data_IF_662855354253
#
_entry.id   IF_662855354253
#
_cell.length_a   1.000
_cell.length_b   1.000
_cell.length_c   1.000
_cell.angle_alpha   90.00
_cell.angle_beta   90.00
_cell.angle_gamma   90.00
#
_symmetry.space_group_name_H-M   'P 1'
#
loop_
_entity.id
_entity.type
_entity.pdbx_description
1 polymer ?
#
# COMPACT_ATOMS: atom_id res chain seq x y z
N UNK A 1 -13.71 18.51 10.51
CA UNK A 1 -13.03 18.11 11.52
C UNK A 1 -12.15 18.51 12.09
N UNK A 2 -11.45 18.64 13.22
CA UNK A 2 -10.08 19.51 13.46
C UNK A 2 -9.42 18.31 14.28
N UNK A 3 -7.88 18.36 13.42
CA UNK A 3 -7.41 17.49 13.79
C UNK A 3 -6.99 16.09 14.68
N UNK A 4 -6.80 16.35 15.67
CA UNK A 4 -6.80 15.89 17.23
C UNK A 4 -8.09 15.12 17.56
N UNK A 5 -9.06 15.33 16.82
CA UNK A 5 -10.86 15.06 16.67
C UNK A 5 -10.74 14.21 15.62
N UNK A 6 -9.90 14.14 14.56
CA UNK A 6 -9.70 12.54 13.73
C UNK A 6 -8.85 11.96 14.27
N UNK A 7 -7.74 11.79 15.01
CA UNK A 7 -6.75 11.14 15.39
C UNK A 7 -7.17 10.53 16.96
N UNK A 8 -8.20 11.26 18.12
CA UNK A 8 -9.00 10.72 18.68
C UNK A 8 -10.02 9.68 18.39
N UNK A 9 -10.76 10.12 17.10
CA UNK A 9 -11.45 9.25 16.14
C UNK A 9 -11.11 7.67 15.81
N UNK A 10 -9.87 7.94 15.16
CA UNK A 10 -8.87 6.94 14.77
C UNK A 10 -8.63 5.97 15.48
N UNK A 11 -7.94 6.33 16.79
CA UNK A 11 -7.46 6.32 17.86
C UNK A 11 -8.38 4.72 18.77
N UNK A 12 -9.47 5.63 18.81
CA UNK A 12 -10.73 4.25 19.42
C UNK A 12 -11.02 2.89 18.43
N UNK A 13 -10.71 3.37 17.17
CA UNK A 13 -11.06 1.97 16.20
C UNK A 13 -9.66 1.25 16.37
N UNK A 14 -8.46 1.29 17.64
CA UNK A 14 -7.20 0.33 17.99
C UNK A 14 -7.74 -0.32 18.65
N UNK A 15 -7.70 -1.90 18.85
CA UNK A 15 -8.11 -2.72 19.44
C UNK A 15 -7.01 -2.17 20.79
N UNK A 16 -7.28 -2.28 22.35
CA UNK A 16 -5.84 -2.09 22.93
C UNK A 16 -5.10 -2.90 23.37
N UNK A 17 -5.40 -4.20 23.09
CA UNK A 17 -3.84 -5.61 23.03
C UNK A 17 -2.95 -5.38 22.28
N UNK A 18 -3.15 -4.54 21.22
CA UNK A 18 -2.18 -4.25 19.51
C UNK A 18 -0.93 -3.63 20.26
N UNK A 19 0.21 -4.38 19.63
CA UNK A 19 1.31 -3.40 19.87
C UNK A 19 1.99 -3.69 18.57
N UNK A 20 2.99 -2.62 18.29
CA UNK A 20 3.33 -2.68 16.97
C UNK A 20 4.63 -3.54 17.58
N UNK A 21 5.41 -3.88 15.70
CA UNK A 21 6.85 -4.51 16.34
C UNK A 21 7.70 -3.56 17.13
N UNK A 22 7.60 -2.38 17.47
CA UNK A 22 8.58 -1.26 18.47
C UNK A 22 7.60 -1.47 20.03
N UNK A 23 7.00 -2.31 19.94
CA UNK A 23 6.15 -2.26 21.16
C UNK A 23 5.20 -1.09 21.11
N UNK A 24 5.36 0.00 20.40
CA UNK A 24 3.97 0.83 20.53
C UNK A 24 2.69 0.54 20.44
N UNK A 25 1.68 1.29 21.45
CA UNK A 25 0.95 0.90 21.84
C UNK A 25 0.20 2.13 21.91
N UNK A 26 -1.36 1.91 22.31
CA UNK A 26 -2.44 2.85 21.51
C UNK A 26 -2.87 4.16 22.83
N UNK A 27 -2.00 3.71 24.42
CA UNK A 27 -1.25 4.55 25.03
C UNK A 27 -0.57 5.40 25.21
N UNK A 28 0.29 5.11 23.84
CA UNK A 28 1.87 6.06 23.79
C UNK A 28 1.07 7.03 22.46
N UNK A 29 -0.04 6.89 21.52
CA UNK A 29 -0.51 7.40 20.70
C UNK A 29 -0.93 8.31 21.83
N UNK A 30 -1.79 8.16 22.69
CA UNK A 30 -3.01 9.31 23.99
C UNK A 30 -1.59 10.10 24.40
N UNK A 31 -0.51 9.51 24.91
CA UNK A 31 0.10 10.33 25.07
C UNK A 31 0.76 11.09 24.52
N UNK A 32 1.45 11.21 23.44
CA UNK A 32 1.57 12.38 22.21
C UNK A 32 0.40 12.88 21.93
N UNK A 33 -0.91 12.91 21.91
CA UNK A 33 -2.02 13.47 21.27
C UNK A 33 -2.45 14.39 22.90
N UNK A 34 -2.02 14.02 23.75
CA UNK A 34 -2.27 14.81 25.27
C UNK A 34 -1.07 16.26 25.01
N UNK A 35 0.46 16.19 24.33
CA UNK A 35 1.21 16.78 24.33
C UNK A 35 0.98 18.02 23.22
N UNK A 36 -0.25 17.71 22.11
CA UNK A 36 0.02 18.01 21.08
C UNK A 36 0.39 17.98 19.97
N UNK A 37 1.59 17.06 19.86
CA UNK A 37 2.63 16.35 19.38
C UNK A 37 1.52 15.46 18.02
N UNK A 38 0.76 15.42 17.04
CA UNK A 38 -0.17 14.96 16.43
C UNK A 38 0.43 14.75 15.29
N UNK A 39 2.00 15.15 14.72
CA UNK A 39 2.38 14.75 13.29
C UNK A 39 2.78 13.13 14.01
N UNK A 40 3.36 13.44 15.44
CA UNK A 40 4.01 11.79 16.01
C UNK A 40 2.69 10.88 16.19
N UNK A 41 1.55 11.50 16.89
CA UNK A 41 0.61 10.73 17.09
C UNK A 41 0.76 9.72 15.74
N UNK A 42 0.12 10.64 14.97
CA UNK A 42 -0.01 10.11 13.31
C UNK A 42 0.82 9.13 13.15
N UNK A 43 2.09 9.37 12.89
CA UNK A 43 2.95 8.37 12.61
C UNK A 43 2.78 6.85 13.17
N UNK A 44 2.45 6.94 14.90
CA UNK A 44 1.97 6.33 15.37
C UNK A 44 1.02 4.79 14.93
N UNK A 45 0.12 5.38 15.02
CA UNK A 45 -1.51 4.98 14.34
C UNK A 45 -0.82 4.40 12.93
N UNK A 46 -0.23 5.05 11.99
CA UNK A 46 0.29 4.37 11.12
C UNK A 46 0.54 3.04 11.32
N UNK A 47 1.52 2.98 11.92
CA UNK A 47 2.20 1.75 12.66
C UNK A 47 1.81 0.78 13.09
N UNK A 48 0.83 1.25 14.24
CA UNK A 48 -0.20 0.03 14.89
C UNK A 48 -1.26 -0.68 13.21
N UNK A 49 -1.30 0.53 12.33
CA UNK A 49 -2.73 0.17 11.48
C UNK A 49 -1.86 -0.96 10.33
N UNK A 50 0.20 -1.03 10.83
CA UNK A 50 0.55 -1.86 9.47
C UNK A 50 0.31 -3.39 10.09
N UNK A 51 0.34 -3.32 11.25
CA UNK A 51 0.32 -4.58 12.07
C UNK A 51 -0.75 -5.66 12.29
N UNK A 52 -1.85 -4.50 12.28
CA UNK A 52 -3.37 -5.28 12.51
C UNK A 52 -3.85 -4.82 11.32
N UNK A 53 -5.18 -5.19 10.61
CA UNK A 53 -6.24 -4.83 9.92
C UNK A 53 -6.78 -4.11 10.76
N UNK A 54 -7.26 -3.07 10.51
CA UNK A 54 -7.97 -1.72 11.03
C UNK A 54 -8.67 -1.19 9.82
N UNK A 55 -10.26 -1.14 10.52
CA UNK A 55 -11.25 -0.31 9.16
C UNK A 55 -11.56 0.76 8.29
N UNK A 56 -12.00 0.99 7.35
CA UNK A 56 -11.93 2.12 6.59
C UNK A 56 -11.74 3.19 7.40
N UNK A 57 -12.77 3.54 7.87
CA UNK A 57 -12.93 4.81 8.95
C UNK A 57 -11.33 4.80 9.80
N UNK A 58 -10.83 4.18 10.59
CA UNK A 58 -9.70 4.73 11.06
C UNK A 58 -8.35 5.50 9.62
N UNK A 59 -8.49 4.68 8.42
CA UNK A 59 -7.41 5.12 7.40
C UNK A 59 -8.38 6.35 6.39
N UNK A 60 -9.04 6.53 6.61
CA UNK A 60 -10.18 7.60 6.24
C UNK A 60 -9.92 8.78 6.85
N UNK A 61 -9.97 8.79 8.44
CA UNK A 61 -9.49 9.87 9.52
C UNK A 61 -7.94 10.48 9.56
N UNK A 62 -7.46 9.30 9.16
CA UNK A 62 -5.60 9.65 9.14
C UNK A 62 -5.29 10.23 7.79
N UNK A 63 -6.15 9.90 6.67
CA UNK A 63 -5.86 10.24 5.16
C UNK A 63 -6.46 11.83 5.72
N UNK A 64 -7.51 12.34 6.23
CA UNK A 64 -7.95 13.72 6.70
C UNK A 64 -7.16 14.70 6.99
N UNK A 65 -6.52 13.95 8.32
CA UNK A 65 -5.68 14.75 9.17
C UNK A 65 -4.16 15.00 8.59
N UNK A 66 -3.87 14.05 7.91
CA UNK A 66 -2.68 14.03 7.37
C UNK A 66 -2.53 15.04 6.43
N UNK A 67 -3.82 14.96 4.89
CA UNK A 67 -4.12 16.32 4.22
C UNK A 67 -3.90 17.86 5.10
N UNK A 68 -4.70 17.88 6.62
CA UNK A 68 -4.33 18.96 7.17
C UNK A 68 -3.65 19.87 7.54
N UNK A 69 -2.63 18.52 8.02
CA UNK A 69 -1.17 18.87 8.29
C UNK A 69 -0.12 19.11 7.32
N UNK A 70 -0.27 18.60 6.27
CA UNK A 70 0.54 19.06 4.85
C UNK A 70 1.02 18.23 4.82
N UNK A 71 0.87 16.69 5.39
CA UNK A 71 1.94 15.57 5.08
C UNK A 71 1.76 14.43 3.50
N UNK A 72 2.13 14.87 3.03
CA UNK A 72 1.92 14.38 1.60
C UNK A 72 2.11 13.09 1.92
N UNK A 73 3.47 12.45 2.42
CA UNK A 73 3.63 11.21 1.76
C UNK A 73 2.80 10.34 3.17
N UNK A 74 2.73 10.51 4.06
CA UNK A 74 1.40 10.32 5.28
C UNK A 74 0.13 10.05 4.35
N UNK A 75 -0.09 11.14 4.02
CA UNK A 75 -1.79 11.20 3.46
C UNK A 75 -2.00 10.42 1.95
N UNK A 76 -0.96 10.05 1.01
CA UNK A 76 -0.36 8.85 0.14
C UNK A 76 -0.69 7.63 0.64
N UNK A 77 -0.07 7.41 1.95
CA UNK A 77 0.02 6.01 2.22
C UNK A 77 -1.34 5.87 2.82
N UNK A 78 -2.31 7.13 3.91
CA UNK A 78 -3.58 6.68 4.60
C UNK A 78 -4.75 6.39 2.97
N UNK A 79 -4.38 7.31 2.10
CA UNK A 79 -5.29 6.93 0.66
C UNK A 79 -5.03 5.76 0.04
N UNK A 80 -3.68 4.93 0.00
CA UNK A 80 -3.28 3.81 -0.38
C UNK A 80 -4.22 2.77 0.34
N UNK A 81 -4.06 2.74 2.04
CA UNK A 81 -4.33 1.97 2.40
C UNK A 81 -6.02 1.83 2.66
N UNK A 82 -6.49 2.97 2.18
CA UNK A 82 -8.03 3.41 2.19
C UNK A 82 -8.64 2.52 0.66
N UNK A 83 -7.73 1.86 -0.30
CA UNK A 83 -8.05 1.67 -1.46
C UNK A 83 -7.68 -0.16 -0.72
N UNK A 84 -6.73 -0.22 -0.15
CA UNK A 84 -6.60 -1.93 0.42
C UNK A 84 -7.93 -2.18 1.08
N UNK A 85 -8.19 -1.64 1.83
CA UNK A 85 -9.41 -1.78 2.98
C UNK A 85 -10.82 -2.14 2.11
N UNK A 86 -10.69 -1.24 1.11
CA UNK A 86 -12.19 -1.71 0.15
C UNK A 86 -11.56 -2.88 -1.00
N UNK A 87 -10.72 -2.97 -1.27
CA UNK A 87 -10.67 -3.62 -2.33
C UNK A 87 -9.66 -5.14 -2.49
N UNK A 88 -9.08 -5.24 -1.15
CA UNK A 88 -8.27 -5.57 -0.39
C UNK A 88 -6.37 -5.85 -0.80
N UNK A 89 -5.54 -6.80 -0.59
CA UNK A 89 -4.15 -6.55 -0.19
C UNK A 89 -3.26 -7.53 -1.20
N UNK A 90 -2.53 -7.03 -1.81
CA UNK A 90 -1.79 -7.79 -3.01
C UNK A 90 -0.31 -7.43 -2.63
N UNK A 91 0.62 -8.19 -2.29
CA UNK A 91 1.70 -7.69 -1.95
C UNK A 91 2.68 -8.69 -2.42
N UNK A 92 3.37 -8.41 -2.94
CA UNK A 92 5.07 -9.22 -4.05
C UNK A 92 6.25 -8.64 -3.50
N UNK A 93 7.38 -9.64 -3.93
CA UNK A 93 8.44 -9.19 -3.92
C UNK A 93 8.78 -9.24 -5.68
N UNK A 94 8.90 -7.78 -5.84
CA UNK A 94 9.58 -7.18 -7.34
C UNK A 94 11.24 -7.07 -7.74
N UNK A 95 11.64 -7.90 -8.48
CA UNK A 95 12.59 -7.43 -8.98
C UNK A 95 13.01 -7.17 -10.28
N UNK A 96 13.49 -5.86 -10.55
CA UNK A 96 13.60 -5.06 -11.82
C UNK A 96 14.91 -5.27 -12.63
N UNK A 97 14.54 -5.52 -13.71
CA UNK A 97 15.92 -6.03 -14.62
C UNK A 97 17.02 -5.00 -14.69
N UNK A 98 18.14 -5.20 -14.75
CA UNK A 98 19.24 -3.87 -14.92
C UNK A 98 19.27 -3.19 -15.96
N UNK A 99 19.50 -1.81 -15.83
CA UNK A 99 19.53 -1.33 -16.89
C UNK A 99 20.12 -1.28 -18.08
N UNK A 100 21.01 -1.85 -18.48
CA UNK A 100 21.26 -2.79 -19.80
C UNK A 100 20.47 -3.48 -20.18
N UNK A 101 19.38 -3.63 -19.77
CA UNK A 101 18.61 -5.08 -20.34
C UNK A 101 16.78 -4.34 -20.22
N UNK A 102 16.92 -3.37 -19.76
CA UNK A 102 16.00 -2.21 -19.24
C UNK A 102 15.56 -0.65 -20.38
N UNK A 103 14.65 -0.49 -20.10
CA UNK A 103 13.92 0.93 -20.77
C UNK A 103 14.58 2.11 -19.73
N UNK A 104 13.97 1.41 -18.44
CA UNK A 104 14.42 2.32 -17.56
C UNK A 104 16.16 2.33 -17.09
N UNK A 105 16.32 4.26 -17.14
CA UNK A 105 18.02 3.90 -16.44
C UNK A 105 18.15 4.63 -15.36
N UNK A 106 17.00 5.26 -14.67
CA UNK A 106 16.71 6.10 -13.14
C UNK A 106 15.50 5.51 -12.03
N UNK A 107 15.70 5.55 -11.08
CA UNK A 107 15.19 4.95 -9.80
C UNK A 107 13.36 5.97 -9.85
N UNK A 108 12.36 5.08 -9.84
CA UNK A 108 10.92 5.70 -9.82
C UNK A 108 10.55 5.64 -8.11
N UNK A 109 10.08 6.78 -7.85
CA UNK A 109 9.56 7.39 -6.33
C UNK A 109 8.86 5.84 -6.18
N UNK A 110 8.63 5.44 -4.74
CA UNK A 110 8.08 4.12 -4.19
C UNK A 110 6.75 4.61 -3.81
N UNK A 111 6.46 5.74 -3.77
CA UNK A 111 4.98 6.32 -3.16
C UNK A 111 3.14 6.11 -3.91
N UNK A 112 4.05 5.15 -4.67
CA UNK A 112 2.32 4.59 -5.23
C UNK A 112 1.92 5.49 -7.03
N UNK A 113 2.65 6.59 -7.35
CA UNK A 113 2.56 7.05 -8.61
C UNK A 113 2.82 6.40 -9.95
N UNK A 114 3.97 5.09 -9.65
CA UNK A 114 4.27 4.45 -10.72
C UNK A 114 2.80 3.83 -10.98
N UNK A 115 2.22 3.25 -12.62
CA UNK A 115 0.99 2.69 -12.86
C UNK A 115 1.58 1.71 -14.24
N UNK A 116 2.68 0.83 -13.93
CA UNK A 116 3.35 0.21 -15.03
C UNK A 116 1.92 -1.01 -15.44
N UNK A 117 2.25 -1.52 -16.59
CA UNK A 117 1.40 -2.79 -17.05
C UNK A 117 1.69 -4.27 -16.33
N UNK A 118 1.10 -5.26 -16.21
CA UNK A 118 1.30 -5.96 -15.90
C UNK A 118 0.76 -7.46 -16.34
N UNK A 119 1.36 -8.48 -16.60
CA UNK A 119 1.40 -9.32 -17.32
C UNK A 119 0.81 -10.34 -15.91
N UNK A 120 -0.65 -10.74 -15.52
CA UNK A 120 -0.33 -11.73 -14.30
C UNK A 120 -1.41 -12.84 -14.99
N UNK A 121 -1.09 -12.84 -16.97
CA UNK A 121 -1.68 -14.46 -16.69
C UNK A 121 -2.87 -14.93 -17.52
N UNK A 122 -3.69 -13.63 -17.66
CA UNK A 122 -4.87 -13.26 -18.19
C UNK A 122 -4.51 -13.08 -20.17
N UNK A 123 -5.31 -13.79 -21.10
CA UNK A 123 -5.26 -13.69 -22.31
C UNK A 123 -6.67 -13.17 -22.69
N UNK A 124 -6.46 -12.47 -24.24
CA UNK A 124 -7.16 -11.74 -24.80
C UNK A 124 -8.12 -12.75 -25.55
N UNK A 125 -9.34 -12.74 -25.63
CA UNK A 125 -10.27 -13.44 -26.83
C UNK A 125 -8.96 -13.83 -27.96
N UNK A 126 -8.01 -13.38 -28.70
CA UNK A 126 -7.20 -13.88 -29.59
C UNK A 126 -6.00 -14.77 -28.85
N UNK A 127 -6.20 -14.72 -27.56
CA UNK A 127 -5.09 -15.80 -27.04
C UNK A 127 -3.56 -15.28 -26.55
N UNK A 128 -3.52 -13.71 -27.10
CA UNK A 128 -2.66 -12.71 -26.71
C UNK A 128 -2.34 -12.80 -25.37
N UNK A 129 -0.99 -12.30 -24.60
CA UNK A 129 -1.14 -11.57 -23.23
C UNK A 129 -2.05 -10.04 -22.89
N UNK A 130 -3.05 -10.60 -22.15
CA UNK A 130 -3.94 -8.82 -21.39
C UNK A 130 -3.03 -8.45 -20.84
N UNK A 131 -2.33 -7.35 -20.46
CA UNK A 131 -1.95 -6.67 -19.71
C UNK A 131 -2.87 -5.67 -18.67
N UNK A 132 -2.71 -6.04 -17.39
CA UNK A 132 -3.33 -5.20 -16.54
C UNK A 132 -2.70 -4.02 -16.00
N UNK A 133 -3.53 -3.12 -15.82
CA UNK A 133 -2.57 -1.99 -14.63
C UNK A 133 -2.86 -1.75 -13.25
N UNK A 134 -2.18 -1.87 -12.50
CA UNK A 134 -1.78 -1.47 -11.23
C UNK A 134 -1.13 -0.61 -10.68
N UNK A 135 -1.24 0.36 -9.53
CA UNK A 135 -0.67 1.27 -8.63
C UNK A 135 0.55 0.71 -8.48
N UNK A 136 1.41 1.29 -7.76
CA UNK A 136 2.61 0.08 -7.09
C UNK A 136 3.10 0.86 -6.06
N UNK A 137 3.03 0.75 -5.31
CA UNK A 137 3.67 1.31 -3.82
C UNK A 137 5.06 0.37 -3.52
N UNK A 138 6.01 0.77 -3.10
CA UNK A 138 7.25 0.29 -2.51
C UNK A 138 7.44 0.09 -1.20
N UNK A 139 7.56 -0.96 -0.15
CA UNK A 139 7.62 -0.55 1.03
C UNK A 139 9.22 -0.43 1.44
N UNK A 140 9.50 0.21 2.40
CA UNK A 140 10.60 0.47 3.43
C UNK A 140 11.27 1.54 2.74
N UNK A 141 11.35 1.52 1.29
CA UNK A 141 12.43 2.76 0.70
C UNK A 141 11.83 3.65 -0.53
N UNK A 142 12.21 4.95 -0.29
CA UNK A 142 11.48 5.55 -1.28
C UNK A 142 11.57 5.62 -2.35
N UNK A 143 12.12 4.78 -3.03
CA UNK A 143 12.54 5.08 -4.62
C UNK A 143 13.08 3.37 -4.61
N UNK A 144 12.95 2.70 -6.13
CA UNK A 144 13.79 1.34 -7.00
C UNK A 144 14.40 1.84 -7.71
N UNK A 145 15.27 1.63 -8.32
CA UNK A 145 16.22 1.35 -9.38
C UNK A 145 16.47 0.39 -10.01
N UNK A 146 16.85 0.23 -11.53
CA UNK A 146 16.88 -0.76 -12.32
C UNK A 146 17.99 -2.06 -11.69
N UNK A 147 17.33 -3.10 -11.46
CA UNK A 147 18.19 -4.11 -11.28
C UNK A 147 18.43 -3.99 -9.97
N UNK A 148 17.50 -3.31 -8.80
CA UNK A 148 16.89 -3.35 -7.43
C UNK A 148 15.95 -4.68 -7.48
N UNK A 149 15.92 -4.91 -5.95
CA UNK A 149 14.82 -5.83 -5.42
C UNK A 149 13.48 -5.07 -4.39
N UNK A 150 12.79 -4.80 -4.07
CA UNK A 150 11.70 -4.81 -2.80
C UNK A 150 10.61 -5.53 -2.92
N UNK A 151 9.75 -5.33 -1.35
CA UNK A 151 8.57 -5.69 -1.81
C UNK A 151 7.57 -4.71 -1.95
N UNK A 152 6.69 -4.88 -2.52
CA UNK A 152 6.24 -3.48 -3.30
C UNK A 152 4.45 -4.39 -3.08
N UNK A 153 3.58 -2.93 -2.33
CA UNK A 153 2.30 -3.47 -3.17
C UNK A 153 1.54 -2.86 -4.08
N UNK A 154 0.50 -3.85 -4.30
CA UNK A 154 -0.35 -3.60 -6.07
C UNK A 154 -1.54 -2.92 -5.37
N UNK A 155 -2.18 -1.98 -6.20
CA UNK A 155 -3.24 -1.61 -6.62
C UNK A 155 -4.14 -1.58 -7.95
N UNK A 156 -4.39 -2.64 -8.16
CA UNK A 156 -4.90 -2.95 -9.34
C UNK A 156 -6.37 -2.03 -9.84
N UNK A 157 -5.98 -1.01 -10.98
CA UNK A 157 -7.41 -0.28 -11.44
C UNK A 157 -8.60 -1.48 -11.46
N UNK A 158 -8.88 -2.53 -11.72
CA UNK A 158 -9.69 -3.68 -12.11
C UNK A 158 -9.17 -4.61 -11.29
N UNK A 159 -9.53 -4.23 -9.77
CA UNK A 159 -9.04 -5.56 -9.01
C UNK A 159 -10.07 -7.09 -9.21
N UNK A 160 -11.02 -6.86 -10.45
CA UNK A 160 -11.71 -8.18 -10.84
C UNK A 160 -10.47 -9.55 -11.23
N UNK A 161 -9.83 -8.58 -12.18
CA UNK A 161 -8.98 -9.26 -13.35
C UNK A 161 -8.05 -9.99 -12.27
N UNK A 162 -7.61 -9.73 -11.16
CA UNK A 162 -6.65 -10.16 -10.08
C UNK A 162 -6.87 -10.72 -9.14
N UNK A 163 -8.22 -11.70 -9.10
CA UNK A 163 -8.75 -12.49 -8.29
C UNK A 163 -8.07 -13.66 -8.13
N UNK A 164 -7.51 -14.25 -9.13
CA UNK A 164 -7.21 -15.85 -9.50
C UNK A 164 -5.81 -15.59 -8.73
N UNK A 165 -5.14 -14.38 -8.66
CA UNK A 165 -3.34 -14.82 -8.35
C UNK A 165 -3.20 -15.65 -6.64
N UNK A 166 -2.41 -16.20 -6.39
CA UNK A 166 -2.50 -16.49 -5.18
C UNK A 166 -0.50 -16.32 -4.78
N UNK A 167 -0.49 -16.30 -3.52
CA UNK A 167 0.99 -16.71 -2.98
C UNK A 167 1.98 -17.42 -3.95
N UNK A 168 2.91 -17.13 -4.30
CA UNK A 168 3.85 -18.00 -5.18
C UNK A 168 3.44 -18.04 -7.04
N UNK A 169 3.08 -17.30 -7.04
CA UNK A 169 2.60 -16.58 -8.35
C UNK A 169 3.28 -15.95 -8.86
N UNK A 170 4.16 -15.78 -10.26
CA UNK A 170 4.98 -14.83 -10.90
C UNK A 170 4.41 -14.14 -11.74
N UNK A 171 4.35 -12.94 -11.68
CA UNK A 171 3.80 -11.97 -12.62
C UNK A 171 5.08 -10.84 -13.52
N UNK A 172 4.52 -10.47 -14.74
CA UNK A 172 5.52 -9.48 -15.29
C UNK A 172 5.01 -7.93 -15.20
N UNK A 173 6.36 -7.17 -14.78
CA UNK A 173 5.79 -5.78 -14.96
C UNK A 173 5.99 -5.18 -16.17
N UNK A 174 5.65 -4.64 -17.02
CA UNK A 174 6.04 -4.42 -18.21
C UNK A 174 6.11 -2.29 -18.70
N UNK A 175 7.07 -2.18 -19.32
CA UNK A 175 7.27 -0.81 -19.65
C UNK A 175 7.08 -0.46 -21.09
N UNK A 176 6.27 -0.22 -21.59
CA UNK A 176 5.43 -0.38 -22.88
C UNK A 176 5.14 -1.68 -23.00
N UNK A 177 6.30 -2.24 -24.15
CA UNK A 177 5.98 -3.81 -24.64
C UNK A 177 7.21 -4.52 -24.41
N UNK A 178 8.15 -4.05 -23.09
CA UNK A 178 9.26 -4.65 -22.55
C UNK A 178 8.97 -4.91 -21.46
N UNK A 179 9.78 -6.39 -20.50
CA UNK A 179 8.97 -6.64 -19.31
C UNK A 179 11.08 -5.77 -18.94
N UNK A 180 9.96 -4.91 -17.94
CA UNK A 180 10.85 -4.18 -16.85
C UNK A 180 11.35 -4.67 -15.72
N UNK A 181 10.65 -5.30 -15.26
CA UNK A 181 10.82 -6.58 -14.19
C UNK A 181 9.64 -7.78 -13.60
N UNK A 182 10.20 -8.08 -12.82
CA UNK A 182 9.18 -9.69 -12.08
C UNK A 182 9.23 -9.55 -11.05
N UNK A 183 7.66 -9.94 -10.33
CA UNK A 183 7.66 -9.85 -8.97
C UNK A 183 6.91 -11.44 -8.56
N UNK A 184 7.26 -11.75 -7.97
CA UNK A 184 6.45 -13.39 -7.10
C UNK A 184 5.38 -12.33 -5.58
N UNK A 185 4.09 -13.06 -6.34
CA UNK A 185 3.32 -12.86 -5.42
C UNK A 185 3.59 -13.50 -3.31
N UNK A 186 3.54 -12.28 -2.36
CA UNK A 186 3.93 -13.37 -1.62
C UNK A 186 2.33 -13.81 -0.92
N UNK A 187 1.42 -12.04 -0.98
CA UNK A 187 0.30 -12.19 -0.22
C UNK A 187 -0.97 -11.84 -0.93
N UNK A 188 -2.17 -12.83 -0.72
CA UNK A 188 -3.20 -12.17 -1.99
C UNK A 188 -4.66 -11.95 -0.34
N UNK A 189 -4.78 -10.87 0.06
CA UNK A 189 -5.86 -10.61 1.12
C UNK A 189 -7.41 -10.04 0.24
N UNK A 190 -8.38 -10.63 0.66
CA UNK A 190 -9.68 -10.17 0.35
C UNK A 190 -10.28 -8.88 0.78
N UNK A 191 -10.39 -7.78 0.32
CA UNK A 191 -11.81 -6.64 1.03
C UNK A 191 -11.54 -7.10 2.55
N UNK A 192 -11.38 -6.20 3.43
CA UNK A 192 -12.20 -5.99 4.81
C UNK A 192 -13.74 -6.16 4.68
N UNK A 193 -14.39 -7.29 5.21
CA UNK A 193 -15.98 -7.18 5.17
C UNK A 193 -16.24 -6.25 6.40
N UNK A 194 -16.93 -5.36 5.58
CA UNK A 194 -17.81 -4.39 6.29
C UNK A 194 -18.85 -4.95 7.25
N UNK A 195 -18.75 -4.55 8.40
CA UNK A 195 -19.50 -4.98 9.30
C UNK A 195 -20.81 -5.02 8.94
N UNK A 196 -21.91 -5.78 8.61
CA UNK A 196 -23.17 -5.87 8.58
C UNK A 196 -24.08 -4.63 9.37
N UNK A 197 -24.68 -3.74 9.11
CA UNK A 197 -25.57 -2.92 9.59
C UNK A 197 -26.20 -3.27 10.72
#
# INVERSE_FOLDING_TARGET
MDVPKLLEAASLLVPAEIASENDITINDVWDYLAHDEWEVALGLLEELGDVHPLPLDFWESLATAAEQMRLERSAAWCHWRCYEARNGIIRADLALRPASENRRRTPFSGAGVLRPMWNIGNRTPTGEDDLNIALLWVEFIPTLGPGERASVRLAPLDPSQWRHLQPGHTITMHEDRTIGGTAVIVEVQGPMATPAP
#
